data_IF_094639099864
#
_entry.id   IF_094639099864
#
_cell.length_a   1.000
_cell.length_b   1.000
_cell.length_c   1.000
_cell.angle_alpha   90.00
_cell.angle_beta   90.00
_cell.angle_gamma   90.00
#
_symmetry.space_group_name_H-M   'P 1'
#
loop_
_entity.id
_entity.type
_entity.pdbx_description
1 polymer ?
#
# COMPACT_ATOMS: atom_id res chain seq x y z
N UNK A 1 20.08 20.41 19.25
CA UNK A 1 18.82 20.46 19.65
C UNK A 1 18.19 19.70 19.93
N UNK A 2 16.99 19.12 20.70
CA UNK A 2 16.57 17.86 21.34
C UNK A 2 15.61 17.41 20.46
N UNK A 3 15.48 16.12 19.82
CA UNK A 3 15.02 15.38 19.12
C UNK A 3 13.83 15.03 20.01
N UNK A 4 12.64 15.12 19.33
CA UNK A 4 11.57 14.63 19.72
C UNK A 4 10.95 13.17 19.13
N UNK A 5 10.87 12.21 19.37
CA UNK A 5 11.09 10.93 18.74
C UNK A 5 8.86 10.80 18.71
N UNK A 6 8.29 10.11 17.38
CA UNK A 6 7.01 9.61 17.74
C UNK A 6 6.87 8.30 17.64
N UNK A 7 7.57 7.67 17.07
CA UNK A 7 7.20 6.05 16.41
C UNK A 7 8.59 5.34 16.31
N UNK A 8 9.03 3.90 16.44
CA UNK A 8 9.82 2.97 16.22
C UNK A 8 9.53 2.19 15.76
N UNK A 9 10.19 1.75 14.45
CA UNK A 9 10.13 0.75 13.64
C UNK A 9 10.63 -0.09 13.66
N UNK A 10 10.54 -1.82 14.33
CA UNK A 10 12.00 -2.63 13.85
C UNK A 10 11.82 -3.30 12.22
N UNK A 11 12.45 -3.56 11.75
CA UNK A 11 12.74 -4.37 10.11
C UNK A 11 12.15 -5.67 10.28
N UNK A 12 11.20 -5.76 9.81
CA UNK A 12 10.49 -7.39 9.60
C UNK A 12 11.23 -8.55 9.21
N UNK A 13 12.30 -8.12 8.14
CA UNK A 13 13.09 -8.88 7.79
C UNK A 13 14.79 -8.82 8.08
N UNK A 14 14.86 -7.92 8.71
CA UNK A 14 16.46 -7.67 9.08
C UNK A 14 16.58 -7.35 10.53
N UNK A 15 15.91 -7.72 12.32
CA UNK A 15 15.35 -7.53 13.41
C UNK A 15 16.82 -6.28 14.31
N UNK A 16 18.11 -6.52 13.21
CA UNK A 16 19.38 -5.11 13.07
C UNK A 16 18.86 -4.14 13.18
N UNK A 17 17.85 -3.72 12.18
CA UNK A 17 17.53 -2.58 11.57
C UNK A 17 16.27 -1.97 12.36
N UNK A 18 16.88 -0.84 12.94
CA UNK A 18 15.50 0.45 13.68
C UNK A 18 15.66 1.56 12.88
N UNK A 19 14.74 2.03 12.52
CA UNK A 19 14.26 3.24 11.94
C UNK A 19 13.04 3.68 13.42
N UNK A 20 13.61 5.31 13.45
CA UNK A 20 12.94 5.96 14.40
C UNK A 20 11.88 7.13 13.54
N UNK A 21 11.20 7.77 13.86
CA UNK A 21 10.73 8.85 13.11
C UNK A 21 10.75 10.28 14.27
N UNK A 22 10.85 11.49 13.84
CA UNK A 22 10.86 12.65 14.59
C UNK A 22 9.49 12.95 14.77
N UNK A 23 9.44 13.57 15.70
CA UNK A 23 7.84 14.29 15.69
C UNK A 23 8.19 15.71 15.12
N UNK A 24 6.97 15.30 13.67
CA UNK A 24 7.32 16.79 12.79
C UNK A 24 6.90 17.87 12.67
N UNK A 25 6.28 18.30 14.40
CA UNK A 25 5.83 19.62 15.01
C UNK A 25 7.60 20.38 14.74
N UNK A 26 8.36 19.06 15.41
CA UNK A 26 9.70 20.18 15.81
C UNK A 26 10.66 19.71 14.55
N UNK A 27 11.29 18.78 14.24
CA UNK A 27 11.51 18.40 13.04
C UNK A 27 10.85 17.39 11.89
N UNK A 28 11.32 17.17 10.80
CA UNK A 28 10.92 16.20 9.82
C UNK A 28 12.01 15.47 9.57
N UNK A 29 12.18 14.30 10.37
CA UNK A 29 13.41 13.79 10.26
C UNK A 29 13.40 11.98 10.40
N UNK A 30 14.36 11.09 9.41
CA UNK A 30 14.11 9.57 9.65
C UNK A 30 15.70 9.29 10.74
N UNK A 31 15.57 8.71 12.16
CA UNK A 31 17.09 8.11 12.40
C UNK A 31 17.28 6.52 11.82
N UNK A 32 18.08 5.98 11.71
CA UNK A 32 18.24 5.00 11.10
C UNK A 32 19.23 4.31 12.02
N UNK A 33 19.15 3.32 12.63
CA UNK A 33 20.00 1.99 12.84
C UNK A 33 20.23 0.82 12.46
N UNK A 34 21.62 0.76 12.42
CA UNK A 34 21.86 -0.85 11.68
C UNK A 34 22.37 -2.03 12.44
N UNK A 35 22.53 -1.55 14.08
CA UNK A 35 23.35 -1.69 14.79
C UNK A 35 22.60 -2.40 16.37
N UNK A 36 21.25 -2.84 15.81
CA UNK A 36 20.32 -3.35 17.02
C UNK A 36 19.79 -1.86 17.72
N UNK A 37 20.32 -0.59 17.37
CA UNK A 37 20.22 0.41 18.45
C UNK A 37 21.49 1.03 18.98
N UNK A 38 22.44 0.83 18.82
CA UNK A 38 24.06 0.56 18.97
C UNK A 38 24.27 2.82 18.91
N UNK A 39 23.83 2.73 17.38
CA UNK A 39 24.45 3.98 17.11
C UNK A 39 23.30 4.75 15.46
N UNK A 40 22.87 5.49 15.50
CA UNK A 40 21.99 6.19 14.62
C UNK A 40 22.38 6.83 13.74
N UNK A 41 21.82 7.15 12.59
CA UNK A 41 22.16 8.47 11.65
C UNK A 41 21.17 9.30 11.11
N UNK A 42 21.14 9.99 11.53
CA UNK A 42 20.08 11.26 10.92
C UNK A 42 19.49 11.24 9.67
N UNK A 43 18.84 11.18 9.00
CA UNK A 43 18.05 11.53 7.40
C UNK A 43 17.10 12.68 7.71
N UNK A 44 17.12 13.74 7.12
CA UNK A 44 16.25 14.66 7.07
C UNK A 44 15.17 14.34 5.48
N UNK A 45 13.89 14.52 5.86
CA UNK A 45 12.46 14.27 5.07
C UNK A 45 11.97 15.58 4.69
N UNK A 46 11.49 15.80 3.64
CA UNK A 46 11.05 16.80 3.14
C UNK A 46 8.71 16.91 3.25
N UNK A 47 8.59 15.92 3.77
CA UNK A 47 7.53 15.23 4.12
C UNK A 47 6.91 14.92 5.24
N UNK A 48 5.99 14.75 5.42
CA UNK A 48 5.12 14.13 6.70
C UNK A 48 4.15 12.63 6.77
N UNK A 49 5.36 11.25 7.53
CA UNK A 49 5.16 10.16 7.13
C UNK A 49 3.74 9.62 8.19
N UNK A 50 3.18 9.36 7.61
CA UNK A 50 1.77 8.57 8.30
C UNK A 50 1.86 7.21 9.04
N UNK A 51 2.55 6.56 7.60
CA UNK A 51 1.96 5.43 7.91
C UNK A 51 3.29 4.42 7.19
N UNK A 52 4.01 3.48 7.13
CA UNK A 52 5.21 2.84 6.53
C UNK A 52 4.78 1.46 6.34
N UNK A 53 4.74 0.74 5.32
CA UNK A 53 4.95 -0.20 5.12
C UNK A 53 6.17 -1.03 4.46
N UNK A 54 6.97 -1.60 5.45
CA UNK A 54 7.86 -2.91 4.69
C UNK A 54 7.51 -3.83 3.95
N UNK A 55 8.87 -3.82 2.79
CA UNK A 55 8.74 -4.83 2.16
C UNK A 55 8.85 -6.44 2.61
N UNK A 56 8.35 -7.48 2.53
CA UNK A 56 8.07 -8.94 3.33
C UNK A 56 9.36 -9.34 3.04
N UNK A 57 9.81 -8.94 1.97
CA UNK A 57 11.54 -9.90 1.78
C UNK A 57 12.41 -8.89 1.57
N UNK A 58 12.57 -7.53 1.08
CA UNK A 58 13.27 -7.03 0.51
C UNK A 58 13.66 -5.72 1.88
N UNK A 59 14.88 -5.97 3.00
CA UNK A 59 15.17 -5.41 4.24
C UNK A 59 15.23 -4.35 3.88
N UNK A 60 15.88 -3.36 2.73
CA UNK A 60 15.74 -2.34 2.66
C UNK A 60 14.54 -1.17 2.14
N UNK A 61 13.70 -1.92 1.56
CA UNK A 61 12.33 -1.63 1.15
C UNK A 61 10.84 -1.32 1.55
N UNK A 62 10.83 0.41 1.57
CA UNK A 62 9.49 0.59 2.27
C UNK A 62 8.82 1.33 1.27
N UNK A 63 7.61 1.51 2.02
CA UNK A 63 6.86 2.46 1.35
C UNK A 63 6.02 3.40 2.13
N UNK A 64 5.98 4.67 1.82
CA UNK A 64 5.77 5.58 3.56
C UNK A 64 4.30 6.30 2.57
N UNK A 65 3.36 6.58 3.43
CA UNK A 65 2.61 7.31 2.99
C UNK A 65 2.05 8.48 3.86
N UNK A 66 1.61 9.58 3.18
CA UNK A 66 2.47 11.01 4.04
C UNK A 66 0.19 11.24 4.39
N UNK A 67 0.71 12.54 5.49
CA UNK A 67 -0.42 13.16 5.98
C UNK A 67 -1.26 13.82 4.52
N UNK A 68 -0.31 13.96 3.56
CA UNK A 68 -1.21 14.76 1.90
C UNK A 68 -1.46 13.50 1.52
N UNK A 69 -1.79 12.45 1.39
CA UNK A 69 -2.19 11.15 0.75
C UNK A 69 -1.30 11.00 -0.31
N UNK A 70 -0.48 11.13 -0.30
CA UNK A 70 1.13 10.74 -1.06
C UNK A 70 1.54 9.07 -0.52
N UNK A 71 1.90 8.52 -1.62
CA UNK A 71 2.56 6.94 -1.17
C UNK A 71 4.31 7.38 -1.83
N UNK A 72 5.59 7.56 -1.25
CA UNK A 72 6.81 7.60 -1.14
C UNK A 72 7.58 5.89 -1.48
N UNK A 73 7.61 5.95 -2.22
CA UNK A 73 9.07 4.90 -1.76
C UNK A 73 10.60 4.99 -1.31
N UNK A 74 11.48 4.49 -0.71
CA UNK A 74 12.50 4.09 -0.33
C UNK A 74 13.45 2.76 -0.53
N UNK A 75 14.18 2.43 -1.40
CA UNK A 75 15.00 1.23 -1.50
C UNK A 75 16.04 1.56 -0.94
N UNK A 76 16.46 2.64 0.01
CA UNK A 76 17.98 2.06 1.07
C UNK A 76 17.39 2.09 2.69
N UNK A 77 15.90 2.00 2.79
CA UNK A 77 15.68 1.77 4.28
C UNK A 77 15.45 3.10 4.89
N UNK A 78 15.17 4.04 4.05
CA UNK A 78 14.55 5.51 4.12
C UNK A 78 15.48 6.96 4.28
N UNK A 79 16.27 6.38 3.38
CA UNK A 79 17.71 7.48 3.51
C UNK A 79 17.20 7.96 1.89
N UNK A 80 16.59 7.81 1.36
CA UNK A 80 16.23 8.69 -0.10
C UNK A 80 14.74 8.57 -0.33
N UNK A 81 13.86 8.86 -0.52
CA UNK A 81 12.49 8.70 -0.82
C UNK A 81 11.83 8.99 -2.44
N UNK A 82 11.66 8.58 -2.95
CA UNK A 82 10.82 9.02 -4.20
C UNK A 82 9.13 9.00 -4.21
N UNK A 83 8.66 9.85 -5.12
CA UNK A 83 7.12 10.11 -4.61
C UNK A 83 6.78 8.71 -5.74
N UNK A 84 5.74 7.72 -5.61
CA UNK A 84 5.16 7.19 -6.30
C UNK A 84 3.71 7.45 -7.26
N UNK A 85 2.79 7.82 -6.20
CA UNK A 85 1.64 8.11 -6.79
C UNK A 85 1.52 9.44 -5.85
N UNK A 86 0.55 10.37 -5.85
CA UNK A 86 -0.52 10.99 -5.53
C UNK A 86 -2.18 10.67 -5.44
N UNK A 87 -2.63 11.29 -4.31
CA UNK A 87 -3.77 11.01 -4.38
C UNK A 87 -4.29 9.66 -3.85
N UNK A 88 -3.67 8.58 -2.99
CA UNK A 88 -3.34 7.45 -2.78
C UNK A 88 -4.88 7.15 -1.33
N UNK A 89 -5.65 6.41 -1.76
CA UNK A 89 -6.37 5.97 -0.55
C UNK A 89 -5.62 5.39 0.92
N UNK A 90 -6.26 6.23 2.02
CA UNK A 90 -5.54 5.33 3.20
C UNK A 90 -5.74 3.94 3.28
N UNK A 91 -4.49 3.35 3.40
CA UNK A 91 -4.39 1.92 3.85
C UNK A 91 -4.78 0.89 3.04
N UNK A 92 -5.00 1.41 1.24
CA UNK A 92 -5.00 0.88 0.30
C UNK A 92 -3.99 0.73 -1.05
N UNK A 93 -2.52 0.35 -0.11
CA UNK A 93 -1.16 0.64 -0.92
C UNK A 93 -1.10 -0.77 -0.92
N UNK A 94 -0.07 -1.76 -1.24
CA UNK A 94 0.47 -3.05 -1.08
C UNK A 94 1.27 -3.44 -1.89
N UNK A 95 2.65 -4.03 -0.91
CA UNK A 95 3.16 -4.62 -2.19
C UNK A 95 2.90 -5.77 -3.07
N UNK A 96 3.93 -6.24 -4.02
CA UNK A 96 3.47 -7.03 -4.68
C UNK A 96 3.22 -8.18 -3.73
N UNK A 97 3.09 -9.63 -4.54
CA UNK A 97 3.10 -10.88 -4.00
C UNK A 97 4.16 -11.75 -4.47
N UNK A 98 5.03 -12.25 -3.73
CA UNK A 98 6.02 -12.86 -4.32
C UNK A 98 5.62 -14.02 -4.85
N UNK A 99 6.43 -14.13 -6.56
CA UNK A 99 6.08 -16.03 -7.16
C UNK A 99 4.98 -15.68 -7.94
N UNK A 100 4.25 -14.54 -7.73
CA UNK A 100 2.92 -14.25 -8.01
C UNK A 100 3.13 -13.31 -8.89
N UNK A 101 3.15 -11.78 -8.89
CA UNK A 101 3.83 -10.61 -9.46
C UNK A 101 5.24 -10.47 -10.27
N UNK A 102 5.33 -10.76 -10.82
CA UNK A 102 6.35 -10.47 -12.05
C UNK A 102 7.73 -10.39 -11.20
N UNK A 103 7.40 -8.64 -11.00
CA UNK A 103 8.44 -8.00 -10.18
C UNK A 103 8.16 -7.55 -8.84
N UNK A 104 8.73 -7.48 -7.93
CA UNK A 104 9.01 -7.41 -6.34
C UNK A 104 8.90 -5.98 -6.35
N UNK A 105 9.19 -5.10 -6.96
CA UNK A 105 8.96 -3.41 -6.46
C UNK A 105 7.67 -3.53 -7.15
N UNK A 106 6.99 -4.18 -7.50
CA UNK A 106 5.48 -3.43 -7.70
C UNK A 106 4.80 -3.40 -6.77
N UNK A 107 4.17 -2.25 -6.73
CA UNK A 107 3.00 -1.59 -5.93
C UNK A 107 1.38 -1.50 -6.59
N UNK A 108 0.77 -2.42 -5.82
CA UNK A 108 -0.58 -1.74 -6.06
C UNK A 108 -1.41 -1.06 -5.20
N UNK A 109 -2.00 -0.07 -5.72
CA UNK A 109 -2.42 1.06 -5.42
C UNK A 109 -4.14 1.49 -5.31
N UNK A 110 -4.67 1.70 -4.93
CA UNK A 110 -6.03 2.61 -5.26
C UNK A 110 -5.89 4.43 -4.48
N UNK A 111 -6.43 5.31 -5.84
CA UNK A 111 -6.22 6.30 -6.10
C UNK A 111 -7.26 6.67 -6.37
N UNK A 112 -7.67 8.01 -5.29
CA UNK A 112 -8.99 8.86 -5.50
C UNK A 112 -8.87 9.82 -6.65
N UNK A 113 -10.08 9.83 -7.62
CA UNK A 113 -10.65 10.37 -8.51
C UNK A 113 -11.13 11.67 -7.92
N UNK A 114 -12.63 11.33 -8.13
CA UNK A 114 -13.97 12.32 -7.95
C UNK A 114 -14.85 11.37 -7.09
N UNK A 115 -15.89 11.96 -6.56
CA UNK A 115 -17.39 11.51 -5.93
C UNK A 115 -17.15 9.77 -6.23
N UNK A 116 -16.25 9.30 -4.73
CA UNK A 116 -16.23 8.45 -4.43
C UNK A 116 -15.91 7.36 -5.21
N UNK A 117 -15.46 7.23 -5.92
CA UNK A 117 -14.54 7.19 -6.94
C UNK A 117 -12.89 6.85 -7.01
N UNK A 118 -12.74 5.38 -7.13
CA UNK A 118 -10.96 5.24 -7.12
C UNK A 118 -10.48 4.28 -8.58
N UNK A 119 -9.36 4.42 -8.78
CA UNK A 119 -8.61 3.15 -10.10
C UNK A 119 -7.76 2.40 -8.65
N UNK A 120 -7.36 1.32 -9.89
CA UNK A 120 -6.98 0.46 -9.46
C UNK A 120 -5.48 0.29 -9.78
N UNK A 121 -4.89 1.53 -9.58
CA UNK A 121 -3.09 1.17 -10.22
C UNK A 121 -2.11 0.26 -9.57
N UNK A 122 -1.54 -0.51 -11.08
CA UNK A 122 -0.41 -0.85 -10.64
C UNK A 122 0.63 -0.35 -11.14
N UNK A 123 1.96 -0.37 -10.88
CA UNK A 123 3.20 0.40 -11.14
C UNK A 123 4.26 -0.20 -10.48
N UNK A 124 5.49 0.30 -11.01
CA UNK A 124 6.72 0.02 -10.15
C UNK A 124 7.16 1.18 -9.39
N UNK A 125 7.24 0.82 -7.82
CA UNK A 125 7.52 1.68 -6.82
C UNK A 125 8.69 2.56 -7.21
N UNK A 126 9.82 1.98 -7.84
CA UNK A 126 10.82 3.22 -8.34
C UNK A 126 10.41 4.06 -9.81
N UNK A 127 9.67 3.40 -10.07
CA UNK A 127 9.21 3.99 -11.65
C UNK A 127 8.14 3.97 -12.34
N UNK A 128 7.39 4.66 -11.20
CA UNK A 128 5.83 5.10 -11.53
C UNK A 128 5.47 6.28 -11.69
N UNK A 129 5.67 6.57 -13.08
CA UNK A 129 5.55 7.71 -13.92
C UNK A 129 4.05 7.56 -14.58
N UNK A 130 3.57 8.83 -15.11
CA UNK A 130 1.67 8.58 -15.65
C UNK A 130 2.00 7.56 -17.10
N UNK A 131 2.78 7.65 -17.75
CA UNK A 131 3.20 6.89 -18.29
C UNK A 131 3.11 5.33 -18.54
N UNK A 132 3.66 4.90 -17.21
CA UNK A 132 4.30 3.21 -16.83
C UNK A 132 3.33 2.99 -15.65
N UNK A 133 2.02 3.52 -15.45
CA UNK A 133 1.15 3.41 -14.64
C UNK A 133 0.30 2.35 -15.25
N UNK A 134 -0.33 1.08 -15.01
CA UNK A 134 -1.23 0.63 -15.45
C UNK A 134 -2.48 0.42 -14.29
N UNK A 135 -3.40 0.74 -15.19
CA UNK A 135 -4.82 0.49 -14.84
C UNK A 135 -5.72 -1.01 -14.76
N UNK A 136 -5.86 -1.76 -13.70
CA UNK A 136 -6.10 -3.28 -14.00
C UNK A 136 -7.73 -3.49 -13.76
N UNK A 137 -8.24 -2.68 -13.47
CA UNK A 137 -9.42 -2.69 -13.59
C UNK A 137 -10.19 -1.70 -14.97
N UNK A 138 -11.05 -2.75 -15.74
CA UNK A 138 -11.90 -2.01 -16.77
C UNK A 138 -12.89 -0.74 -16.18
N UNK A 139 -12.42 -0.02 -15.77
CA UNK A 139 -13.33 1.38 -15.20
C UNK A 139 -12.69 1.99 -14.24
N UNK A 140 -13.93 2.55 -12.79
CA UNK A 140 -14.05 2.92 -12.01
C UNK A 140 -14.39 1.90 -10.43
N UNK A 141 -13.72 1.97 -9.32
CA UNK A 141 -14.09 1.18 -8.27
C UNK A 141 -14.47 2.27 -7.27
N UNK A 142 -15.41 1.84 -6.45
CA UNK A 142 -15.49 2.52 -5.25
C UNK A 142 -14.16 2.81 -4.50
N UNK A 143 -14.16 3.90 -3.71
CA UNK A 143 -13.14 3.91 -2.42
C UNK A 143 -13.32 3.02 -1.59
N UNK A 144 -12.63 2.98 -1.05
CA UNK A 144 -11.74 2.22 -0.01
C UNK A 144 -12.14 0.43 -0.07
N UNK A 145 -12.02 0.05 -1.42
CA UNK A 145 -12.56 -1.34 -1.82
C UNK A 145 -11.63 -2.05 -2.23
N UNK A 146 -10.62 -1.81 -2.54
CA UNK A 146 -9.16 -2.66 -3.20
C UNK A 146 -8.29 -3.17 -2.27
N UNK A 147 -8.29 -4.74 -1.98
CA UNK A 147 -7.81 -5.36 -1.32
C UNK A 147 -6.80 -6.51 -1.78
N UNK A 148 -5.80 -6.27 -1.67
CA UNK A 148 -5.11 -7.92 -2.28
C UNK A 148 -4.16 -8.28 -1.12
N UNK A 149 -4.54 -9.81 -1.24
CA UNK A 149 -4.41 -10.64 -0.31
C UNK A 149 -4.51 -11.64 -0.94
N UNK A 150 -2.78 -12.76 -0.67
CA UNK A 150 -2.20 -13.92 -1.30
C UNK A 150 -2.33 -13.85 -2.97
N UNK A 151 -3.15 -15.06 -3.50
CA UNK A 151 -3.70 -15.24 -4.70
C UNK A 151 -4.82 -14.07 -5.43
N UNK A 152 -5.40 -13.40 -4.84
CA UNK A 152 -6.52 -12.75 -4.59
C UNK A 152 -6.36 -10.83 -4.94
N UNK A 153 -7.37 -10.40 -5.75
CA UNK A 153 -7.32 -8.89 -5.58
C UNK A 153 -9.15 -8.79 -5.53
N UNK A 154 -9.68 -8.01 -4.90
CA UNK A 154 -10.97 -8.09 -4.65
C UNK A 154 -11.20 -6.38 -5.13
N UNK A 155 -12.43 -5.98 -5.18
CA UNK A 155 -12.29 -4.69 -5.24
C UNK A 155 -14.16 -4.68 -5.39
N UNK A 156 -14.64 -2.97 -5.55
CA UNK A 156 -15.98 -3.19 -5.95
C UNK A 156 -16.47 -2.03 -6.33
N UNK A 157 -18.44 -2.46 -7.12
CA UNK A 157 -18.20 -1.35 -7.84
C UNK A 157 -19.63 -1.19 -8.02
N UNK A 158 -20.09 0.31 -7.03
CA UNK A 158 -21.75 0.83 -7.18
C UNK A 158 -22.21 1.36 -8.01
N UNK A 159 -23.09 0.93 -8.57
CA UNK A 159 -23.78 1.64 -10.13
C UNK A 159 -25.06 1.69 -9.39
N UNK A 160 -26.03 2.62 -9.72
CA UNK A 160 -27.18 3.26 -9.51
C UNK A 160 -27.70 2.41 -8.09
N UNK A 161 -27.11 2.57 -7.29
CA UNK A 161 -27.54 2.07 -5.97
C UNK A 161 -27.33 0.79 -5.70
N UNK A 162 -26.82 -0.37 -6.48
CA UNK A 162 -26.49 -1.72 -6.33
C UNK A 162 -24.87 -1.71 -6.60
N UNK A 163 -24.44 -2.26 -5.64
CA UNK A 163 -22.87 -3.07 -5.43
C UNK A 163 -23.27 -4.11 -5.74
N UNK A 164 -21.67 -4.27 -6.89
CA UNK A 164 -21.30 -5.02 -7.17
C UNK A 164 -19.65 -5.78 -6.94
N UNK A 165 -19.43 -7.24 -6.73
CA UNK A 165 -17.96 -7.51 -6.26
C UNK A 165 -17.36 -7.98 -7.20
N UNK A 166 -16.08 -7.64 -7.65
CA UNK A 166 -15.18 -8.49 -8.52
C UNK A 166 -14.10 -9.02 -7.21
N UNK A 167 -13.78 -10.21 -8.22
CA UNK A 167 -12.27 -10.75 -8.04
C UNK A 167 -11.51 -11.00 -8.91
N UNK A 168 -10.35 -10.97 -9.12
CA UNK A 168 -9.04 -11.10 -9.97
C UNK A 168 -8.18 -12.19 -9.04
N UNK A 169 -8.23 -13.88 -9.29
CA UNK A 169 -7.52 -14.70 -9.00
C UNK A 169 -6.30 -14.81 -9.79
N UNK A 170 -5.16 -15.26 -9.29
CA UNK A 170 -3.94 -15.83 -9.87
C UNK A 170 -3.51 -14.26 -10.98
N UNK A 171 -3.93 -13.27 -10.35
CA UNK A 171 -3.87 -12.03 -11.32
C UNK A 171 -4.69 -12.18 -12.79
N UNK A 172 -5.41 -12.76 -12.99
CA UNK A 172 -6.14 -13.08 -14.13
C UNK A 172 -7.35 -11.85 -14.39
N UNK A 173 -8.22 -11.46 -15.49
CA UNK A 173 -8.67 -10.26 -15.52
C UNK A 173 -10.33 -10.56 -14.60
N UNK A 174 -10.58 -9.69 -14.03
CA UNK A 174 -11.19 -9.44 -13.15
C UNK A 174 -12.69 -10.09 -13.10
N UNK A 175 -13.85 -10.85 -12.47
CA UNK A 175 -14.89 -11.38 -12.55
C UNK A 175 -15.45 -10.99 -11.95
N UNK A 176 -17.06 -10.90 -12.29
CA UNK A 176 -18.04 -10.58 -11.16
C UNK A 176 -18.04 -11.88 -10.27
N UNK A 177 -18.23 -11.32 -8.62
CA UNK A 177 -18.73 -12.30 -7.69
C UNK A 177 -20.26 -12.95 -7.66
N UNK A 178 -20.62 -14.35 -7.58
CA UNK A 178 -21.90 -14.64 -7.46
C UNK A 178 -22.06 -14.49 -5.90
N UNK A 179 -22.92 -13.48 -5.85
CA UNK A 179 -23.68 -13.82 -4.74
C UNK A 179 -25.48 -14.20 -4.87
N UNK A 180 -26.01 -14.80 -3.51
CA UNK A 180 -27.38 -15.18 -4.11
C UNK A 180 -28.07 -14.01 -4.15
N UNK A 181 -29.14 -14.03 -5.53
CA UNK A 181 -29.69 -13.48 -5.86
C UNK A 181 -31.06 -12.25 -5.21
N UNK A 182 -31.19 -13.27 -4.01
CA UNK A 182 -32.23 -12.59 -3.08
C UNK A 182 -31.76 -11.98 -1.91
N UNK A 183 -30.10 -12.11 -1.98
CA UNK A 183 -29.91 -11.47 -0.46
C UNK A 183 -28.70 -10.01 -1.46
N UNK A 184 -29.16 -8.89 -0.86
CA UNK A 184 -28.31 -7.67 -0.66
C UNK A 184 -27.78 -7.30 0.36
N UNK A 185 -26.16 -7.90 -0.45
CA UNK A 185 -25.09 -7.46 1.23
C UNK A 185 -24.94 -5.57 1.07
N UNK A 186 -25.02 -5.20 2.29
CA UNK A 186 -24.71 -4.43 2.83
C UNK A 186 -23.37 -3.74 3.05
N UNK A 187 -22.40 -4.85 3.38
CA UNK A 187 -20.94 -4.56 3.45
C UNK A 187 -20.19 -5.78 3.50
N UNK A 188 -19.33 -6.33 2.91
CA UNK A 188 -18.58 -7.34 2.46
C UNK A 188 -17.12 -7.11 3.03
N UNK A 189 -17.05 -8.51 4.49
CA UNK A 189 -15.29 -8.10 4.40
C UNK A 189 -14.42 -9.32 4.13
N UNK A 190 -13.37 -9.53 3.28
CA UNK A 190 -12.63 -10.46 3.12
C UNK A 190 -11.94 -10.33 4.49
N UNK A 191 -12.16 -12.08 5.18
CA UNK A 191 -11.74 -12.48 6.54
C UNK A 191 -10.63 -13.28 6.26
N UNK A 192 -10.65 -14.20 5.34
CA UNK A 192 -9.14 -14.73 5.13
C UNK A 192 -9.39 -15.44 3.61
N UNK A 193 -8.16 -15.77 3.02
CA UNK A 193 -8.00 -16.36 1.11
C UNK A 193 -7.35 -17.73 1.87
N UNK A 194 -6.84 -17.98 2.86
CA UNK A 194 -6.01 -19.35 3.11
C UNK A 194 -6.54 -20.49 2.51
N UNK A 195 -5.71 -21.54 2.36
CA UNK A 195 -6.31 -22.68 1.66
C UNK A 195 -6.33 -22.88 0.37
N UNK A 196 -6.58 -21.58 -0.30
CA UNK A 196 -7.03 -21.23 -1.78
C UNK A 196 -8.72 -21.00 -1.73
N UNK A 197 -9.42 -20.99 -1.04
CA UNK A 197 -10.68 -20.81 -0.76
C UNK A 197 -10.40 -18.88 -0.04
N UNK A 198 -11.81 -18.34 -0.14
CA UNK A 198 -12.23 -17.17 0.37
C UNK A 198 -13.29 -16.99 1.18
N UNK A 199 -12.91 -16.70 2.74
CA UNK A 199 -13.98 -16.34 3.40
C UNK A 199 -14.33 -14.68 3.46
N UNK A 200 -15.50 -14.10 3.41
CA UNK A 200 -16.06 -13.27 3.01
C UNK A 200 -17.52 -12.59 3.87
#
# INVERSE_FOLDING_TARGET
SRTVLSYLYVCPTNKQKIMMLSDPEVESAVLISSDEGASFEKYPINFNILSLLFHPAQENWILAYSHDNKLYSSMDFGRKWQLVHDSVMPGRFYWAVMGLDRESDVVHIETHIAKGRAQYVKCRAHRCTDGNRQYIFPGHVDTNSLVVQDEYVFTQVTKSGRTSYFVSYMREPFRQMELPKYCLPKDMHIISTDEKQVFA
#
